data_IF_284363733910
#
_entry.id   IF_284363733910
#
_cell.length_a   1.000
_cell.length_b   1.000
_cell.length_c   1.000
_cell.angle_alpha   90.00
_cell.angle_beta   90.00
_cell.angle_gamma   90.00
#
_symmetry.space_group_name_H-M   'P 1'
#
loop_
_entity.id
_entity.type
_entity.pdbx_description
1 polymer ?
#
# COMPACT_ATOMS: atom_id res chain seq x y z
N UNK A 1 -1.01 -15.94 -6.49
CA UNK A 1 0.02 -15.90 -4.97
C UNK A 1 1.17 -15.14 -5.44
N UNK A 2 0.87 -13.86 -5.51
CA UNK A 2 2.12 -13.06 -5.57
C UNK A 2 2.84 -13.25 -4.03
N UNK A 3 4.11 -14.00 -4.18
CA UNK A 3 4.71 -14.01 -3.09
C UNK A 3 5.23 -12.36 -2.75
N UNK A 4 5.02 -11.84 -1.87
CA UNK A 4 5.34 -11.08 -1.16
C UNK A 4 7.22 -11.12 -1.03
N UNK A 5 8.19 -10.12 -1.49
CA UNK A 5 9.71 -10.60 -0.86
C UNK A 5 9.77 -10.25 0.28
N UNK A 6 10.28 -10.85 0.74
CA UNK A 6 11.21 -10.79 2.13
C UNK A 6 11.91 -10.61 2.40
N UNK A 7 12.87 -9.90 2.86
CA UNK A 7 14.00 -9.03 3.16
C UNK A 7 14.29 -9.21 4.51
N UNK A 8 15.44 -9.40 5.17
CA UNK A 8 15.71 -9.31 6.68
C UNK A 8 16.55 -7.68 6.94
N UNK A 9 16.54 -7.61 7.86
CA UNK A 9 16.35 -6.28 8.18
C UNK A 9 18.49 -6.17 8.38
N UNK A 10 19.04 -7.05 8.22
CA UNK A 10 20.69 -7.31 8.40
C UNK A 10 20.83 -6.77 6.86
N UNK A 11 20.13 -7.20 5.53
CA UNK A 11 20.02 -7.34 4.57
C UNK A 11 20.50 -5.63 4.08
N UNK A 12 19.37 -4.49 5.01
CA UNK A 12 19.53 -3.47 4.46
C UNK A 12 20.61 -2.23 5.30
N UNK A 13 21.93 -3.04 5.86
CA UNK A 13 22.94 -2.72 6.38
C UNK A 13 23.53 -1.83 5.54
N UNK A 14 23.29 -0.87 5.14
CA UNK A 14 25.13 0.09 4.22
C UNK A 14 23.89 0.55 3.22
N UNK A 15 22.69 0.53 3.28
CA UNK A 15 21.74 1.11 2.03
C UNK A 15 21.32 1.81 3.17
N UNK A 16 21.04 2.98 1.90
CA UNK A 16 20.65 4.61 2.74
C UNK A 16 18.91 4.16 2.18
N UNK A 17 18.09 5.32 3.54
CA UNK A 17 16.99 5.35 3.37
C UNK A 17 15.79 5.35 2.18
N UNK A 18 16.60 6.37 1.19
CA UNK A 18 16.54 6.87 0.24
C UNK A 18 16.35 5.44 -0.91
N UNK A 19 17.61 4.74 -0.97
CA UNK A 19 17.46 4.00 -1.45
C UNK A 19 16.71 2.63 -1.30
N UNK A 20 16.46 2.28 -0.28
CA UNK A 20 15.59 1.59 0.17
C UNK A 20 14.12 1.51 -0.06
N UNK A 21 13.51 3.37 0.06
CA UNK A 21 12.42 3.51 -0.26
C UNK A 21 11.81 3.63 -2.00
N UNK A 22 13.37 3.83 -2.98
CA UNK A 22 13.25 3.54 -4.15
C UNK A 22 13.05 2.32 -4.59
N UNK A 23 13.79 1.28 -4.27
CA UNK A 23 13.14 0.00 -3.97
C UNK A 23 12.27 -0.36 -4.17
N UNK A 24 11.50 0.08 -2.63
CA UNK A 24 9.49 -0.60 -2.79
C UNK A 24 9.12 0.27 -4.06
N UNK A 25 9.55 1.22 -4.46
CA UNK A 25 8.80 1.97 -5.58
C UNK A 25 8.58 1.61 -6.58
N UNK A 26 10.27 0.61 -7.09
CA UNK A 26 10.18 -0.36 -8.28
C UNK A 26 9.67 -1.58 -7.95
N UNK A 27 9.96 -2.44 -6.87
CA UNK A 27 9.52 -3.50 -6.55
C UNK A 27 7.53 -4.09 -5.67
N UNK A 28 7.35 -2.76 -5.01
CA UNK A 28 6.05 -2.87 -4.59
C UNK A 28 6.26 -3.15 -3.13
N UNK A 29 5.22 -3.89 -2.54
CA UNK A 29 4.89 -4.21 -1.55
C UNK A 29 6.41 -5.30 -1.27
N UNK A 30 7.04 -4.78 0.21
CA UNK A 30 8.14 -5.57 1.16
C UNK A 30 8.26 -6.10 2.26
N UNK A 31 8.33 -7.31 2.47
CA UNK A 31 8.10 -7.46 4.04
C UNK A 31 9.70 -7.62 4.53
N UNK A 32 10.00 -6.85 5.82
CA UNK A 32 10.39 -6.68 6.73
C UNK A 32 10.81 -7.96 7.28
N UNK A 33 11.62 -8.53 7.51
CA UNK A 33 11.63 -9.79 8.74
C UNK A 33 12.36 -9.11 10.18
N UNK A 34 12.23 -8.74 10.73
CA UNK A 34 13.00 -7.98 12.15
C UNK A 34 13.69 -8.87 13.14
N UNK A 35 14.76 -8.87 13.68
CA UNK A 35 15.16 -10.19 14.67
C UNK A 35 14.84 -10.44 15.74
N UNK A 36 13.95 -9.72 16.21
CA UNK A 36 12.47 -10.35 17.01
C UNK A 36 11.77 -11.08 16.67
N UNK A 37 11.55 -11.76 15.14
CA UNK A 37 10.61 -12.22 14.85
C UNK A 37 9.29 -11.69 14.10
N UNK A 38 9.60 -10.18 14.35
CA UNK A 38 8.51 -9.52 13.88
C UNK A 38 8.43 -9.11 12.69
N UNK A 39 7.42 -8.55 11.86
CA UNK A 39 7.87 -8.19 10.02
C UNK A 39 7.05 -6.93 10.45
N UNK A 40 7.63 -5.73 9.19
CA UNK A 40 7.12 -5.17 8.68
C UNK A 40 6.85 -4.67 7.41
N UNK A 41 5.62 -4.63 6.98
CA UNK A 41 5.04 -4.62 5.34
C UNK A 41 5.18 -3.04 5.55
N UNK A 42 6.15 -2.44 4.06
CA UNK A 42 6.00 -1.71 3.35
C UNK A 42 5.51 -1.89 1.89
N UNK A 43 4.35 -0.82 1.54
CA UNK A 43 4.63 -0.66 0.50
C UNK A 43 4.45 0.89 -0.04
N UNK A 44 4.47 0.87 -1.32
CA UNK A 44 4.30 2.33 -2.18
C UNK A 44 2.87 3.12 -1.96
N UNK A 45 2.22 3.71 -1.85
CA UNK A 45 1.34 4.11 -2.08
C UNK A 45 0.85 4.48 -3.12
N UNK A 46 -0.29 3.86 -3.99
CA UNK A 46 -0.29 3.71 -5.31
C UNK A 46 -1.07 5.16 -5.41
N UNK A 47 -0.84 6.29 -6.94
CA UNK A 47 -1.54 7.17 -7.24
C UNK A 47 -2.45 6.80 -8.15
N UNK A 48 -3.78 6.55 -7.06
CA UNK A 48 -5.15 6.69 -7.64
C UNK A 48 -5.31 7.31 -8.91
N UNK A 49 -6.28 7.06 -9.84
CA UNK A 49 -6.89 7.70 -11.04
C UNK A 49 -7.91 8.52 -9.95
N UNK A 50 -8.82 9.80 -9.64
CA UNK A 50 -10.18 9.70 -9.49
C UNK A 50 -10.81 8.59 -10.91
N UNK A 51 -12.24 8.76 -9.38
CA UNK A 51 -13.55 7.82 -9.72
C UNK A 51 -13.46 8.63 -11.14
N UNK A 52 -14.31 8.01 -12.09
CA UNK A 52 -14.75 9.11 -13.55
C UNK A 52 -16.17 9.34 -12.63
N UNK A 53 -16.80 10.44 -12.77
CA UNK A 53 -18.10 11.28 -12.52
C UNK A 53 -19.16 10.60 -13.62
N UNK A 54 -19.73 9.47 -12.38
CA UNK A 54 -20.96 9.02 -13.48
C UNK A 54 -21.94 10.02 -13.83
N UNK A 55 -22.48 9.77 -15.22
CA UNK A 55 -23.56 10.67 -15.44
C UNK A 55 -24.88 9.90 -14.88
N UNK A 56 -25.36 10.03 -13.94
CA UNK A 56 -26.64 9.84 -13.06
C UNK A 56 -27.03 11.58 -12.47
N UNK A 57 -28.33 10.88 -11.62
CA UNK A 57 -29.13 12.05 -10.85
C UNK A 57 -28.74 10.96 -9.16
N UNK A 58 -28.30 11.74 -8.15
CA UNK A 58 -28.77 10.91 -6.94
C UNK A 58 -30.30 11.77 -6.42
N UNK A 59 -30.99 11.30 -6.42
CA UNK A 59 -32.40 11.48 -6.10
C UNK A 59 -32.00 12.13 -4.32
N UNK A 60 -32.87 13.42 -3.76
CA UNK A 60 -32.81 13.84 -2.73
C UNK A 60 -33.55 12.64 -1.19
N UNK A 61 -32.88 12.14 -0.68
CA UNK A 61 -33.44 11.52 0.12
C UNK A 61 -33.00 9.43 0.05
N UNK A 62 -32.47 9.38 -1.16
CA UNK A 62 -31.81 7.99 -1.61
C UNK A 62 -30.88 7.65 -0.32
N UNK A 63 -30.20 8.41 0.71
CA UNK A 63 -29.15 7.27 1.52
C UNK A 63 -29.77 7.02 2.45
N UNK A 64 -31.03 8.16 3.01
CA UNK A 64 -32.00 7.86 4.22
C UNK A 64 -32.88 6.81 3.90
N UNK A 65 -33.78 6.53 2.75
CA UNK A 65 -33.80 5.02 2.64
C UNK A 65 -33.08 3.68 2.87
N UNK A 66 -31.82 3.50 2.86
CA UNK A 66 -31.27 1.80 3.03
C UNK A 66 -30.41 2.11 4.51
N UNK A 67 -30.40 3.48 5.01
CA UNK A 67 -29.69 2.89 6.91
C UNK A 67 -30.81 3.91 7.63
N UNK A 68 -31.54 3.57 8.25
CA UNK A 68 -32.51 4.01 9.73
C UNK A 68 -31.77 3.88 10.70
#
# INVERSE_FOLDING_TARGET
MDATPVITLDSLTGISIAEFLSRVLQEGTLTVQLPNGESVIIQPKPTLKPLPVLNGFVPEGWKDAIYP
#
